data_IF_952215753401
#
_entry.id   IF_952215753401
#
_cell.length_a   1.000
_cell.length_b   1.000
_cell.length_c   1.000
_cell.angle_alpha   90.00
_cell.angle_beta   90.00
_cell.angle_gamma   90.00
#
_symmetry.space_group_name_H-M   'P 1'
#
loop_
_entity.id
_entity.type
_entity.pdbx_description
1 polymer ?
#
# COMPACT_ATOMS: atom_id res chain seq x y z
N UNK A 1 -7.10 20.31 -0.94
CA UNK A 1 -7.05 18.98 -1.16
C UNK A 1 -5.35 19.13 -0.29
N UNK A 2 -5.35 18.25 0.20
CA UNK A 2 -4.09 17.62 1.03
C UNK A 2 -3.37 16.76 0.28
N UNK A 3 -1.75 16.99 -0.51
CA UNK A 3 -1.29 16.67 -0.93
C UNK A 3 0.55 16.84 -0.77
N UNK A 4 1.00 16.31 -0.95
CA UNK A 4 2.97 16.48 -1.12
C UNK A 4 2.45 16.91 -2.15
N UNK A 5 3.58 18.33 -1.47
CA UNK A 5 3.75 19.53 -2.79
C UNK A 5 5.65 19.21 -2.99
N UNK A 6 6.22 18.95 -1.93
CA UNK A 6 7.81 18.85 -2.23
C UNK A 6 8.67 17.50 -1.85
N UNK A 7 9.38 17.37 -1.93
CA UNK A 7 10.44 16.33 -1.13
C UNK A 7 11.63 16.28 -1.89
N UNK A 8 12.70 16.63 -0.63
CA UNK A 8 14.15 17.04 -0.27
C UNK A 8 14.97 15.90 -0.07
N UNK A 9 15.89 15.19 -0.91
CA UNK A 9 16.33 14.05 -0.27
C UNK A 9 17.62 14.38 0.73
N UNK A 10 18.28 13.60 1.49
CA UNK A 10 19.29 13.65 2.09
C UNK A 10 20.82 14.35 1.15
N UNK A 11 21.27 15.75 1.53
CA UNK A 11 22.08 16.04 0.50
C UNK A 11 23.76 15.89 1.10
N UNK A 12 23.80 14.60 2.14
CA UNK A 12 24.76 13.98 2.76
C UNK A 12 25.18 12.98 1.62
N UNK A 13 26.69 12.61 1.37
CA UNK A 13 27.82 11.64 1.03
C UNK A 13 28.50 10.89 1.98
N UNK A 14 28.43 9.62 1.34
CA UNK A 14 29.27 8.76 2.47
C UNK A 14 30.05 8.34 1.56
N UNK A 15 31.35 8.07 1.77
CA UNK A 15 32.60 7.42 1.31
C UNK A 15 32.21 6.33 1.04
N UNK A 16 31.82 5.40 1.52
CA UNK A 16 31.45 4.19 0.44
C UNK A 16 29.95 4.44 -0.74
N UNK A 17 30.30 4.01 -1.49
CA UNK A 17 29.34 4.42 -2.63
C UNK A 17 28.18 3.15 -2.89
N UNK A 18 28.40 2.34 -1.94
CA UNK A 18 27.41 0.99 -1.87
C UNK A 18 26.43 1.66 -1.07
N UNK A 19 26.44 2.49 -0.16
CA UNK A 19 25.54 2.48 1.17
C UNK A 19 24.25 2.78 0.52
N UNK A 20 23.51 2.08 0.22
CA UNK A 20 21.84 2.25 0.17
C UNK A 20 21.47 3.41 1.79
N UNK A 21 20.37 4.37 1.64
CA UNK A 21 20.39 5.06 0.16
C UNK A 21 21.01 5.85 -0.50
N UNK A 22 22.18 6.58 0.84
CA UNK A 22 22.63 7.98 -0.06
C UNK A 22 23.11 7.86 -1.20
N UNK A 23 23.07 6.67 -1.82
CA UNK A 23 24.62 7.08 -3.46
C UNK A 23 23.65 6.24 -4.21
N UNK A 24 21.96 6.12 -4.07
CA UNK A 24 21.11 5.73 -5.52
C UNK A 24 20.59 6.89 -5.93
N UNK A 25 20.57 7.99 -5.54
CA UNK A 25 19.96 9.33 -6.28
C UNK A 25 20.95 9.75 -6.73
N UNK A 26 21.98 10.12 -6.28
CA UNK A 26 23.03 11.03 -6.46
C UNK A 26 23.37 11.26 -8.37
N UNK A 27 23.37 12.42 -8.45
CA UNK A 27 23.13 13.15 -9.54
C UNK A 27 22.50 12.59 -10.91
N UNK A 28 21.50 11.56 -10.23
CA UNK A 28 20.02 11.33 -10.99
C UNK A 28 19.16 12.05 -11.42
N UNK A 29 18.67 13.03 -10.33
CA UNK A 29 17.54 13.83 -10.03
C UNK A 29 17.92 14.88 -10.08
N UNK A 30 17.31 15.90 -10.33
CA UNK A 30 17.04 17.27 -9.84
C UNK A 30 16.24 17.46 -8.55
N UNK A 31 16.98 18.03 -7.90
CA UNK A 31 16.18 18.10 -6.45
C UNK A 31 15.60 20.10 -5.92
N UNK A 32 14.87 20.05 -4.96
CA UNK A 32 13.98 19.25 -4.93
C UNK A 32 12.57 18.77 -5.98
N UNK A 33 12.08 17.15 -5.42
CA UNK A 33 11.25 16.93 -6.03
C UNK A 33 9.76 17.84 -5.95
N UNK A 34 9.28 17.95 -7.26
CA UNK A 34 7.67 18.98 -6.68
C UNK A 34 6.52 17.83 -7.57
N UNK A 35 5.80 18.27 -6.92
CA UNK A 35 4.47 17.13 -6.83
C UNK A 35 3.25 18.13 -7.32
N UNK A 36 2.49 17.60 -8.08
CA UNK A 36 1.03 17.88 -8.28
C UNK A 36 0.00 17.25 -7.25
N UNK A 37 -1.18 17.39 -7.29
CA UNK A 37 -2.26 16.70 -6.33
C UNK A 37 -2.49 15.07 -6.50
N UNK A 38 -1.80 14.89 -8.28
CA UNK A 38 -1.81 13.23 -8.98
C UNK A 38 -0.19 13.02 -9.66
N UNK A 39 0.88 12.27 -8.78
CA UNK A 39 2.14 12.47 -9.49
C UNK A 39 2.27 10.59 -9.83
N UNK A 40 2.65 10.47 -11.19
CA UNK A 40 3.09 9.69 -11.26
C UNK A 40 4.83 9.68 -11.90
N UNK A 41 5.27 8.66 -10.99
CA UNK A 41 6.99 8.56 -11.21
C UNK A 41 7.01 7.65 -12.44
N UNK A 42 7.59 7.68 -13.40
CA UNK A 42 8.05 6.76 -14.61
C UNK A 42 9.31 6.43 -15.10
N UNK A 43 9.67 5.16 -15.57
CA UNK A 43 10.95 5.17 -15.84
C UNK A 43 11.15 3.45 -16.10
N UNK A 44 12.46 2.86 -16.56
CA UNK A 44 12.95 1.98 -16.69
C UNK A 44 13.21 1.21 -15.24
N UNK A 45 13.03 -0.21 -15.43
CA UNK A 45 13.29 -0.70 -14.12
C UNK A 45 14.50 -0.72 -13.35
N UNK A 46 14.73 -0.86 -11.75
CA UNK A 46 16.28 0.27 -11.22
C UNK A 46 16.42 1.38 -11.45
N UNK A 47 15.99 1.88 -12.22
CA UNK A 47 15.91 3.29 -11.82
C UNK A 47 15.91 4.21 -10.92
N UNK A 48 15.27 3.88 -9.31
CA UNK A 48 15.02 3.92 -8.59
C UNK A 48 13.36 4.47 -8.00
N UNK A 49 12.98 4.05 -7.96
CA UNK A 49 10.94 4.51 -8.30
C UNK A 49 10.77 4.31 -7.19
N UNK A 50 10.75 2.93 -7.18
CA UNK A 50 10.18 1.81 -5.72
C UNK A 50 10.80 2.28 -4.25
N UNK A 51 12.12 2.77 -4.48
CA UNK A 51 13.60 3.33 -3.85
C UNK A 51 12.75 4.62 -3.11
N UNK A 52 12.54 5.74 -4.16
CA UNK A 52 11.82 6.89 -4.03
C UNK A 52 10.54 7.15 -2.60
N UNK A 53 9.46 6.07 -3.24
CA UNK A 53 8.82 5.85 -2.87
C UNK A 53 8.38 5.46 -0.91
N UNK A 54 9.39 4.40 -1.26
CA UNK A 54 9.68 3.90 0.00
C UNK A 54 10.66 5.32 0.91
N UNK A 55 11.29 5.75 0.42
CA UNK A 55 12.14 6.52 1.48
C UNK A 55 11.12 7.47 1.85
N UNK A 56 9.95 8.46 0.70
CA UNK A 56 9.07 8.99 1.07
C UNK A 56 8.07 9.03 2.00
N UNK A 57 7.59 7.30 1.64
CA UNK A 57 6.62 7.17 2.99
C UNK A 57 7.38 6.79 4.41
N UNK A 58 8.75 6.32 4.57
CA UNK A 58 9.72 6.16 5.78
C UNK A 58 9.77 7.24 6.52
N UNK A 59 9.87 8.65 5.82
CA UNK A 59 9.80 10.20 6.16
C UNK A 59 8.99 10.56 6.87
N UNK A 60 7.10 10.24 5.71
CA UNK A 60 6.57 10.61 6.49
C UNK A 60 5.63 9.92 7.64
N UNK A 61 6.56 8.65 7.39
CA UNK A 61 5.79 7.79 8.54
C UNK A 61 4.13 7.07 8.33
N UNK A 62 4.13 7.11 7.20
CA UNK A 62 2.79 6.47 6.77
C UNK A 62 2.48 5.12 6.91
N UNK A 63 1.72 4.85 7.29
CA UNK A 63 1.01 3.13 7.40
C UNK A 63 1.20 2.38 6.23
N UNK A 64 1.88 0.90 6.18
CA UNK A 64 2.04 0.46 5.12
C UNK A 64 3.67 0.58 4.85
N UNK A 65 4.09 1.25 4.90
CA UNK A 65 5.54 1.82 4.85
C UNK A 65 6.84 0.57 5.42
N UNK A 66 7.62 -0.30 4.59
CA UNK A 66 8.65 -1.15 5.34
C UNK A 66 9.60 -0.73 5.35
N UNK A 67 9.82 -0.71 6.67
CA UNK A 67 11.12 -0.87 7.51
C UNK A 67 12.47 -1.31 6.63
N UNK A 68 13.48 -0.42 6.10
CA UNK A 68 14.40 -1.09 5.60
C UNK A 68 15.66 -2.08 6.71
N UNK A 69 15.05 -3.39 5.60
CA UNK A 69 16.31 -4.26 6.65
C UNK A 69 17.74 -4.06 7.42
N UNK A 70 17.06 -3.72 8.98
CA UNK A 70 18.48 -3.11 9.05
C UNK A 70 19.14 -4.24 10.57
N UNK A 71 20.41 -4.45 9.88
CA UNK A 71 20.58 -5.63 11.31
C UNK A 71 20.59 -4.48 12.44
N UNK A 72 19.83 -5.01 13.63
CA UNK A 72 20.24 -4.13 14.35
C UNK A 72 21.17 -4.00 15.72
N UNK A 73 22.28 -4.37 14.81
CA UNK A 73 24.02 -3.97 15.76
C UNK A 73 24.27 -2.73 14.87
N UNK A 74 23.80 -1.90 13.80
CA UNK A 74 24.35 -0.32 13.57
C UNK A 74 23.06 0.32 13.74
N UNK A 75 23.64 1.58 13.84
CA UNK A 75 22.91 2.71 13.54
C UNK A 75 22.27 2.91 12.48
N UNK A 76 20.86 2.70 12.74
CA UNK A 76 20.00 2.46 10.89
C UNK A 76 20.03 3.84 10.36
N UNK A 77 21.09 3.59 9.68
CA UNK A 77 21.22 4.98 8.16
C UNK A 77 20.61 5.04 7.64
N UNK A 78 19.56 4.15 7.50
CA UNK A 78 18.23 4.61 6.37
C UNK A 78 17.15 5.63 7.06
N UNK A 79 17.10 4.91 8.74
CA UNK A 79 16.65 6.12 9.43
C UNK A 79 17.20 7.50 9.96
N UNK A 80 18.27 7.66 9.83
CA UNK A 80 19.07 8.89 9.45
C UNK A 80 18.88 9.34 8.48
N UNK A 81 18.78 8.80 7.37
CA UNK A 81 18.50 9.75 5.49
C UNK A 81 17.24 9.97 5.74
N UNK A 82 16.38 8.91 6.23
CA UNK A 82 14.78 9.41 5.98
C UNK A 82 14.80 10.68 7.17
N UNK A 83 15.76 11.35 8.27
CA UNK A 83 15.41 11.85 8.97
C UNK A 83 15.98 13.28 8.37
N UNK A 84 17.05 12.92 7.20
CA UNK A 84 17.96 14.30 6.88
C UNK A 84 16.62 14.27 5.64
N UNK A 85 15.87 13.63 5.63
CA UNK A 85 15.16 14.59 4.07
C UNK A 85 14.07 15.32 4.57
N UNK A 86 13.84 16.16 3.84
CA UNK A 86 12.50 17.13 3.96
C UNK A 86 11.24 17.06 3.09
N UNK A 87 9.91 17.67 3.71
CA UNK A 87 8.71 17.91 2.62
C UNK A 87 8.31 18.81 2.68
N UNK A 88 6.99 18.97 2.48
CA UNK A 88 6.22 20.29 2.24
C UNK A 88 4.43 19.69 1.81
N UNK A 89 4.30 20.13 2.57
CA UNK A 89 2.76 19.48 1.79
C UNK A 89 2.19 20.82 1.31
N UNK A 90 1.05 20.74 0.45
CA UNK A 90 0.18 21.40 -0.08
C UNK A 90 -0.44 22.49 0.54
N UNK A 91 -1.06 24.04 0.25
CA UNK A 91 -1.79 24.83 0.84
C UNK A 91 -3.46 24.44 0.74
N UNK A 92 -3.96 25.19 1.54
CA UNK A 92 -5.51 25.35 1.32
C UNK A 92 -5.62 26.50 0.27
N UNK A 93 -7.16 26.37 -0.04
CA UNK A 93 -7.67 27.59 -1.05
C UNK A 93 -7.09 29.00 -0.35
N UNK A 94 -6.66 29.36 0.48
CA UNK A 94 -6.19 30.53 0.78
C UNK A 94 -4.97 30.42 1.31
N UNK A 95 -4.35 29.82 0.49
CA UNK A 95 -2.95 30.05 0.23
C UNK A 95 -2.11 29.36 1.80
N UNK A 96 -2.65 28.93 2.85
CA UNK A 96 -2.40 28.70 4.05
C UNK A 96 -1.85 27.29 4.17
N UNK A 97 -0.71 26.83 3.91
CA UNK A 97 0.30 25.48 4.46
C UNK A 97 -0.34 24.65 5.38
N UNK A 98 -0.41 23.44 4.98
CA UNK A 98 -0.71 22.11 5.45
C UNK A 98 0.26 21.77 6.80
N UNK A 99 0.41 21.54 7.33
CA UNK A 99 1.34 21.13 8.69
C UNK A 99 1.29 19.61 9.21
N UNK A 100 0.12 18.59 8.96
CA UNK A 100 0.08 17.48 9.33
C UNK A 100 -0.36 16.62 8.21
N UNK A 101 0.42 15.60 7.92
CA UNK A 101 -0.49 14.71 7.29
C UNK A 101 -1.78 13.79 7.47
N UNK A 102 -2.77 13.54 6.62
CA UNK A 102 -4.15 13.09 7.61
C UNK A 102 -3.79 11.87 7.75
N UNK A 103 -4.25 11.11 8.75
CA UNK A 103 -4.21 9.77 9.65
C UNK A 103 -4.49 8.80 9.03
N UNK A 104 -5.46 8.78 7.51
CA UNK A 104 -5.83 8.21 6.90
C UNK A 104 -5.06 7.89 5.90
N UNK A 105 -3.89 8.58 5.52
CA UNK A 105 -2.61 8.17 4.36
C UNK A 105 -2.12 7.06 4.49
N UNK A 106 -1.81 6.34 2.99
CA UNK A 106 -1.57 4.84 3.34
C UNK A 106 -0.25 4.78 2.00
N UNK A 107 0.40 3.75 2.42
CA UNK A 107 1.37 3.55 1.29
C UNK A 107 0.42 1.91 0.87
N UNK A 108 0.57 2.22 -0.54
CA UNK A 108 -0.12 0.87 -0.87
C UNK A 108 0.83 -0.43 -1.83
N UNK A 109 1.13 -1.71 -1.84
CA UNK A 109 1.90 -2.65 -2.55
C UNK A 109 0.80 -2.88 -3.57
N UNK A 110 1.35 -3.58 -4.76
CA UNK A 110 0.22 -4.58 -5.56
C UNK A 110 0.47 -5.44 -4.92
N UNK A 111 1.14 -6.35 -3.90
CA UNK A 111 1.11 -6.92 -3.18
C UNK A 111 0.04 -7.23 -2.24
N UNK A 112 -0.53 -6.27 -1.91
CA UNK A 112 -1.24 -6.02 -0.62
C UNK A 112 -3.01 -6.22 -1.00
N UNK A 113 -2.61 -5.51 -2.62
CA UNK A 113 -3.95 -5.86 -3.70
C UNK A 113 -4.02 -7.64 -4.33
N UNK A 114 -2.96 -7.97 -4.56
CA UNK A 114 -3.02 -9.15 -4.79
C UNK A 114 -3.33 -10.64 -3.78
N UNK A 115 -2.83 -10.00 -2.88
CA UNK A 115 -3.24 -10.73 -1.17
C UNK A 115 -4.45 -10.85 -1.23
N UNK A 116 -5.54 -9.51 -0.99
CA UNK A 116 -6.49 -9.62 -0.82
C UNK A 116 -7.45 -10.52 -1.96
N UNK A 117 -6.99 -9.92 -3.44
CA UNK A 117 -7.52 -10.92 -4.49
C UNK A 117 -7.18 -12.77 -4.31
N UNK A 118 -6.08 -13.22 -3.83
CA UNK A 118 -5.33 -14.16 -3.55
C UNK A 118 -6.82 -15.00 -2.13
N UNK A 119 -6.48 -14.31 -1.37
CA UNK A 119 -7.68 -14.29 -0.27
C UNK A 119 -9.02 -14.52 -0.52
N UNK A 120 -9.51 -14.07 -1.65
CA UNK A 120 -11.22 -14.38 -1.77
C UNK A 120 -10.81 -15.24 -2.64
N UNK A 121 -10.28 -15.58 -3.75
CA UNK A 121 -9.85 -17.13 -4.58
C UNK A 121 -9.62 -18.17 -3.44
N UNK A 122 -8.51 -18.37 -2.56
CA UNK A 122 -8.61 -19.31 -1.67
C UNK A 122 -10.14 -19.63 -0.61
N UNK A 123 -10.88 -18.55 -0.47
CA UNK A 123 -11.59 -18.95 0.74
C UNK A 123 -12.59 -19.19 -0.75
N UNK A 124 -12.93 -19.43 -1.58
CA UNK A 124 -13.86 -19.77 -2.59
C UNK A 124 -13.48 -21.13 -3.17
N UNK A 125 -12.33 -21.50 -2.91
CA UNK A 125 -12.35 -22.98 -3.34
C UNK A 125 -12.36 -23.50 -1.86
N UNK A 126 -12.26 -23.17 -0.59
CA UNK A 126 -12.77 -23.98 0.66
C UNK A 126 -13.74 -24.40 0.40
N UNK A 127 -14.78 -23.24 0.05
CA UNK A 127 -15.89 -23.23 0.46
C UNK A 127 -16.90 -24.31 -1.05
N UNK A 128 -16.32 -24.39 -1.76
CA UNK A 128 -16.33 -25.41 -2.90
C UNK A 128 -16.06 -26.73 -2.54
N UNK A 129 -14.72 -26.99 -1.39
CA UNK A 129 -14.54 -28.30 -1.08
C UNK A 129 -15.56 -28.93 -0.16
N UNK A 130 -15.86 -27.54 1.00
CA UNK A 130 -16.86 -27.82 2.28
C UNK A 130 -18.12 -28.60 1.41
N UNK A 131 -18.76 -27.75 0.51
CA UNK A 131 -19.59 -28.27 -0.12
C UNK A 131 -19.57 -29.41 -0.82
N UNK A 132 -18.63 -29.74 -1.55
CA UNK A 132 -18.51 -31.08 -1.90
C UNK A 132 -18.63 -32.14 -1.21
N UNK A 133 -17.53 -32.10 0.05
CA UNK A 133 -17.64 -32.82 1.28
C UNK A 133 -19.42 -33.50 1.78
N UNK A 134 -20.06 -31.94 2.22
CA UNK A 134 -21.36 -32.47 2.20
C UNK A 134 -22.24 -32.91 1.84
N UNK A 135 -21.83 -33.32 0.50
CA UNK A 135 -22.69 -33.40 -0.52
C UNK A 135 -22.36 -35.27 -0.54
N UNK A 136 -20.89 -35.07 -0.35
CA UNK A 136 -20.81 -36.85 0.00
C UNK A 136 -21.27 -37.68 1.17
N UNK A 137 -21.66 -36.64 2.05
CA UNK A 137 -21.84 -37.26 3.36
C UNK A 137 -23.92 -37.51 3.15
N UNK A 138 -24.41 -37.02 1.98
CA UNK A 138 -25.81 -37.22 1.59
C UNK A 138 -26.51 -35.82 1.69
N UNK A 139 -25.91 -34.67 1.70
CA UNK A 139 -26.68 -33.19 1.88
C UNK A 139 -26.97 -33.50 0.23
N UNK A 140 -28.26 -32.60 -0.10
CA UNK A 140 -28.86 -32.06 -1.37
C UNK A 140 -27.53 -30.94 -1.52
N UNK A 141 -27.26 -30.30 -2.54
CA UNK A 141 -26.47 -29.16 -2.41
C UNK A 141 -27.07 -27.69 -2.04
N UNK A 142 -28.15 -27.54 -1.96
CA UNK A 142 -28.67 -26.45 -1.57
C UNK A 142 -29.36 -26.44 -0.02
N UNK A 143 -28.72 -28.01 1.18
CA UNK A 143 -28.88 -27.98 2.34
C UNK A 143 -27.44 -27.92 2.73
N UNK A 144 -26.66 -28.48 1.73
CA UNK A 144 -25.28 -28.38 1.61
C UNK A 144 -24.68 -26.59 1.87
N UNK A 145 -24.99 -25.79 1.09
CA UNK A 145 -25.18 -24.31 1.04
C UNK A 145 -25.79 -23.52 1.87
N UNK A 146 -27.00 -23.66 2.39
CA UNK A 146 -27.41 -23.24 3.24
C UNK A 146 -26.82 -23.59 5.32
N UNK A 147 -26.63 -24.53 5.17
CA UNK A 147 -25.66 -24.71 6.52
C UNK A 147 -24.47 -23.92 6.22
N UNK A 148 -24.08 -23.55 5.35
CA UNK A 148 -22.68 -22.85 5.04
C UNK A 148 -23.19 -21.40 4.96
N UNK A 149 -23.71 -21.21 4.45
CA UNK A 149 -24.49 -19.45 4.65
C UNK A 149 -25.03 -18.99 6.09
N UNK A 150 -25.48 -20.38 6.84
CA UNK A 150 -25.94 -19.81 8.14
C UNK A 150 -24.54 -19.81 9.24
N UNK A 151 -23.99 -20.76 9.21
CA UNK A 151 -22.51 -20.85 9.70
C UNK A 151 -21.94 -19.39 9.35
N UNK A 152 -22.08 -18.42 7.57
CA UNK A 152 -21.36 -17.69 7.77
C UNK A 152 -21.76 -16.48 8.24
N UNK A 153 -23.26 -16.63 8.39
CA UNK A 153 -23.97 -15.54 9.32
C UNK A 153 -23.74 -15.01 10.38
N UNK A 154 -23.62 -16.16 11.23
CA UNK A 154 -23.37 -15.97 12.38
C UNK A 154 -22.05 -15.57 12.78
N UNK A 155 -21.08 -15.39 11.61
CA UNK A 155 -20.16 -14.71 11.06
C UNK A 155 -20.21 -13.47 10.45
N UNK A 156 -20.64 -12.47 10.85
CA UNK A 156 -21.44 -11.16 10.03
C UNK A 156 -20.27 -10.47 8.63
N UNK A 157 -19.05 -10.99 8.17
CA UNK A 157 -18.31 -10.98 7.37
C UNK A 157 -18.56 -11.16 6.24
N UNK A 158 -19.58 -12.11 6.13
CA UNK A 158 -20.07 -13.07 4.68
C UNK A 158 -20.99 -12.48 3.76
N UNK A 159 -21.89 -11.59 4.44
CA UNK A 159 -23.07 -10.67 3.47
C UNK A 159 -22.52 -9.86 2.18
N UNK A 160 -21.13 -9.54 2.68
CA UNK A 160 -20.54 -8.75 1.61
C UNK A 160 -19.48 -9.56 0.61
N UNK A 161 -19.61 -11.03 0.97
CA UNK A 161 -18.54 -12.17 0.18
C UNK A 161 -19.42 -12.90 -0.90
N UNK A 162 -20.76 -12.85 -0.82
CA UNK A 162 -21.45 -13.71 -1.38
C UNK A 162 -22.41 -13.54 -3.02
N UNK A 163 -22.11 -11.79 -3.13
CA UNK A 163 -22.72 -11.49 -4.09
C UNK A 163 -21.85 -11.22 -5.84
N UNK A 164 -21.16 -11.70 -6.19
CA UNK A 164 -20.65 -12.22 -7.15
C UNK A 164 -19.15 -12.39 -7.63
N UNK A 165 -18.96 -13.43 -8.16
CA UNK A 165 -17.50 -13.58 -8.31
C UNK A 165 -17.03 -12.96 -8.96
N UNK A 166 -16.41 -11.78 -8.33
CA UNK A 166 -15.23 -10.94 -8.87
C UNK A 166 -14.32 -10.94 -9.55
N UNK A 167 -13.84 -10.49 -10.80
CA UNK A 167 -12.52 -10.56 -11.53
C UNK A 167 -11.57 -9.81 -10.33
N UNK A 168 -10.69 -10.49 -11.39
CA UNK A 168 -9.31 -9.76 -10.29
C UNK A 168 -9.35 -7.94 -10.66
N UNK A 169 -9.90 -7.46 -11.48
CA UNK A 169 -9.85 -6.18 -11.66
C UNK A 169 -11.28 -5.24 -11.05
N UNK A 170 -12.44 -6.18 -10.67
CA UNK A 170 -12.81 -5.87 -9.73
C UNK A 170 -13.28 -6.20 -8.26
N UNK A 171 -11.74 -7.08 -7.80
CA UNK A 171 -11.86 -7.40 -6.90
C UNK A 171 -10.90 -5.94 -6.27
N UNK A 172 -10.03 -5.76 -7.51
CA UNK A 172 -9.16 -4.26 -7.10
C UNK A 172 -9.74 -3.49 -6.40
N UNK A 173 -11.10 -2.99 -7.97
CA UNK A 173 -11.73 -2.02 -7.50
C UNK A 173 -12.56 -2.04 -6.40
N UNK A 174 -12.83 -2.62 -6.04
CA UNK A 174 -13.83 -3.27 -4.28
C UNK A 174 -12.40 -2.51 -3.40
N UNK A 175 -11.12 -3.49 -3.43
CA UNK A 175 -10.46 -3.23 -2.46
C UNK A 175 -9.88 -1.04 -2.73
N UNK A 176 -10.06 -0.78 -3.93
CA UNK A 176 -9.97 0.79 -3.95
C UNK A 176 -11.13 1.52 -3.13
N UNK A 177 -12.22 0.88 -3.37
CA UNK A 177 -13.27 1.45 -2.61
C UNK A 177 -13.29 1.62 -1.03
N UNK A 178 -13.36 0.54 -0.66
CA UNK A 178 -12.63 0.07 0.35
C UNK A 178 -11.84 1.03 1.66
N UNK A 179 -10.41 1.36 0.87
CA UNK A 179 -9.62 1.41 1.35
C UNK A 179 -8.80 2.88 1.02
N UNK A 180 -9.51 3.77 0.24
CA UNK A 180 -9.36 5.30 -0.84
C UNK A 180 -10.76 5.34 0.28
N UNK A 181 -10.62 6.23 1.04
CA UNK A 181 -10.94 6.98 2.10
C UNK A 181 -10.69 8.73 1.56
N UNK A 182 -12.04 9.62 1.30
CA UNK A 182 -11.34 11.12 0.97
C UNK A 182 -10.41 11.75 2.15
N UNK A 183 -9.60 12.56 1.69
CA UNK A 183 -8.63 13.91 2.88
C UNK A 183 -7.63 13.03 3.22
N UNK A 184 -6.77 11.98 2.46
CA UNK A 184 -5.74 11.33 2.68
C UNK A 184 -4.49 11.10 1.40
N UNK A 185 -3.26 11.02 2.03
CA UNK A 185 -2.61 10.89 0.73
C UNK A 185 -1.94 9.32 0.58
N UNK A 186 -2.54 8.70 -0.52
CA UNK A 186 -1.70 7.75 -1.27
C UNK A 186 -0.54 7.72 -1.87
N UNK A 187 0.26 6.39 -1.20
CA UNK A 187 1.76 6.25 -2.08
C UNK A 187 1.20 5.17 -2.64
N UNK A 188 1.24 4.60 -3.78
CA UNK A 188 1.11 3.62 -4.72
C UNK A 188 2.78 2.82 -5.15
N UNK A 189 3.06 1.76 -4.76
CA UNK A 189 4.32 1.31 -5.56
C UNK A 189 3.41 -0.29 -6.21
N UNK A 190 4.51 -0.47 -7.52
CA UNK A 190 4.08 -1.41 -7.98
C UNK A 190 4.81 -2.83 -7.50
#
# INVERSE_FOLDING_TARGET
MIYLSSFKLSNQTLKNPNIYPYNIFRDKYIEPFSFAPITIFYGNNGCGKSTLLNIIAGKLKIKGKEMPASNAYYENYCERFENECAYSLGSNENGIPFYQLPENSRYIKSEDILYEIKKIQQKAILEHGLTYDYMQEGLSLEKAQSVLNKKKEQRIENIIFSQEKYSNGETSLQFFQEYLLPNALYLFIR
#
